data_IF_958821945698
#
_entry.id   IF_958821945698
#
_cell.length_a   1.000
_cell.length_b   1.000
_cell.length_c   1.000
_cell.angle_alpha   90.00
_cell.angle_beta   90.00
_cell.angle_gamma   90.00
#
_symmetry.space_group_name_H-M   'P 1'
#
loop_
_entity.id
_entity.type
_entity.pdbx_description
1 polymer ?
#
# COMPACT_ATOMS: atom_id res chain seq x y z
N UNK A 1 -9.10 17.92 -15.24
CA UNK A 1 -8.15 17.41 -13.66
C UNK A 1 -8.47 18.34 -12.50
N UNK A 2 -8.96 19.28 -12.62
CA UNK A 2 -9.11 20.09 -10.85
C UNK A 2 -10.26 19.69 -10.17
N UNK A 3 -11.16 19.36 -11.08
CA UNK A 3 -13.20 19.57 -11.09
C UNK A 3 -12.81 18.34 -9.69
N UNK A 4 -12.25 17.12 -9.55
CA UNK A 4 -12.07 16.21 -8.43
C UNK A 4 -11.19 16.56 -7.76
N UNK A 5 -10.69 17.30 -7.32
CA UNK A 5 -9.59 17.52 -5.91
C UNK A 5 -10.18 17.72 -4.63
N UNK A 6 -11.39 18.71 -5.19
CA UNK A 6 -12.53 19.23 -4.35
C UNK A 6 -13.12 17.28 -3.40
N UNK A 7 -13.28 17.16 -4.55
CA UNK A 7 -14.61 16.32 -4.04
C UNK A 7 -13.83 14.72 -3.27
N UNK A 8 -12.05 14.75 -3.71
CA UNK A 8 -11.56 13.41 -3.56
C UNK A 8 -11.10 14.22 -1.87
N UNK A 9 -10.62 15.36 -1.52
CA UNK A 9 -10.58 15.82 -0.14
C UNK A 9 -12.06 15.75 0.56
N UNK A 10 -13.22 15.99 0.37
CA UNK A 10 -14.57 16.08 1.15
C UNK A 10 -14.28 14.49 1.25
N UNK A 11 -14.19 13.54 0.30
CA UNK A 11 -14.48 11.93 0.67
C UNK A 11 -13.65 11.68 1.72
N UNK A 12 -12.23 12.04 1.97
CA UNK A 12 -10.83 11.84 2.73
C UNK A 12 -11.59 12.12 4.47
N UNK A 13 -11.89 13.34 4.24
CA UNK A 13 -12.36 14.01 5.57
C UNK A 13 -13.81 13.41 5.84
N UNK A 14 -14.86 12.72 5.01
CA UNK A 14 -15.87 12.24 5.70
C UNK A 14 -15.54 9.99 6.32
N UNK A 15 -14.40 9.72 5.39
CA UNK A 15 -13.94 8.56 5.55
C UNK A 15 -12.96 8.46 6.99
N UNK A 16 -12.27 9.70 7.43
CA UNK A 16 -11.77 10.00 8.38
C UNK A 16 -12.73 10.22 9.85
N UNK A 17 -14.16 11.05 9.52
CA UNK A 17 -14.84 11.42 10.27
C UNK A 17 -15.82 9.87 10.80
N UNK A 18 -15.65 9.42 10.03
CA UNK A 18 -16.51 8.04 10.14
C UNK A 18 -15.59 6.79 10.79
N UNK A 19 -14.28 7.25 10.84
CA UNK A 19 -13.43 6.53 11.77
C UNK A 19 -12.98 5.07 10.47
N UNK A 20 -13.02 5.01 9.27
CA UNK A 20 -13.10 4.42 8.20
C UNK A 20 -11.70 3.88 7.79
N UNK A 21 -10.87 2.94 7.59
CA UNK A 21 -9.20 2.66 6.62
C UNK A 21 -9.73 3.17 5.63
N UNK A 22 -8.50 3.49 5.07
CA UNK A 22 -8.03 4.44 3.77
C UNK A 22 -6.90 3.79 3.03
N UNK A 23 -6.96 3.36 2.00
CA UNK A 23 -6.01 3.44 1.12
C UNK A 23 -5.64 4.05 -0.27
N UNK A 24 -4.82 4.81 -0.35
CA UNK A 24 -4.69 5.93 -0.96
C UNK A 24 -3.50 5.54 -2.04
N UNK A 25 -3.56 5.23 -3.09
CA UNK A 25 -3.06 4.72 -3.98
C UNK A 25 -2.16 6.07 -5.79
N UNK A 26 -1.36 6.23 -6.51
CA UNK A 26 -1.61 6.74 -7.55
C UNK A 26 -1.75 8.13 -7.18
N UNK A 27 -2.78 9.07 -8.51
CA UNK A 27 -2.72 10.31 -7.97
C UNK A 27 -2.90 10.78 -6.62
N UNK A 28 -3.65 9.88 -5.63
CA UNK A 28 -3.97 10.58 -4.59
C UNK A 28 -3.02 10.70 -3.24
N UNK A 29 -2.12 10.52 -3.82
CA UNK A 29 -0.58 10.13 -3.01
C UNK A 29 -0.21 12.00 -3.54
N UNK A 30 -0.20 12.08 -4.50
CA UNK A 30 0.16 13.36 -5.09
C UNK A 30 -1.01 14.46 -3.98
N UNK A 31 -2.12 14.42 -3.57
CA UNK A 31 -3.23 15.29 -3.17
C UNK A 31 -2.76 15.21 -2.04
N UNK A 32 -2.46 13.86 -1.45
CA UNK A 32 -1.65 13.99 0.31
C UNK A 32 -0.33 14.72 0.35
N UNK A 33 0.54 14.86 -0.61
CA UNK A 33 1.48 15.97 -0.39
C UNK A 33 1.66 17.23 -0.73
N UNK A 34 0.08 17.51 -1.17
CA UNK A 34 -0.42 18.94 -1.15
C UNK A 34 -0.73 19.79 0.52
N UNK A 35 -1.77 18.35 0.94
CA UNK A 35 -2.74 18.21 1.89
C UNK A 35 -2.58 17.39 3.02
N UNK A 36 -1.07 17.51 3.40
CA UNK A 36 -1.33 16.16 4.32
C UNK A 36 -1.77 16.06 5.85
N UNK A 37 -2.22 17.23 6.17
CA UNK A 37 -2.98 17.40 7.35
C UNK A 37 -5.02 16.52 6.91
N UNK A 38 -4.50 15.85 6.20
CA UNK A 38 -5.97 14.83 5.82
C UNK A 38 -5.74 13.51 6.46
N UNK A 39 -4.41 13.10 6.42
CA UNK A 39 -3.72 12.06 6.86
C UNK A 39 -2.91 12.16 8.17
N UNK A 40 -2.82 12.73 8.30
CA UNK A 40 -1.65 12.99 9.69
C UNK A 40 -2.42 12.65 10.79
N UNK A 41 -1.31 11.90 11.32
CA UNK A 41 -2.29 11.72 12.85
C UNK A 41 -3.19 10.25 12.67
N UNK A 42 -3.78 9.75 11.57
CA UNK A 42 -4.58 8.66 11.10
C UNK A 42 -3.78 7.18 10.75
N UNK A 43 -3.82 6.71 11.71
CA UNK A 43 -3.06 5.20 11.35
C UNK A 43 -3.85 4.20 10.79
N UNK A 44 -4.73 4.36 10.13
CA UNK A 44 -6.01 3.74 9.61
C UNK A 44 -5.73 3.95 8.07
N UNK A 45 -4.33 4.54 7.43
CA UNK A 45 -4.22 4.82 6.36
C UNK A 45 -3.28 4.38 6.07
N UNK A 46 -3.49 3.68 4.82
CA UNK A 46 -2.25 2.63 4.36
C UNK A 46 -2.18 3.74 3.00
N UNK A 47 -0.69 4.20 2.52
CA UNK A 47 -0.31 5.06 1.31
C UNK A 47 0.66 3.89 0.56
N UNK A 48 0.79 3.82 -0.79
CA UNK A 48 1.32 2.47 -1.54
C UNK A 48 2.44 3.22 -2.77
N UNK A 49 2.93 4.42 -2.23
CA UNK A 49 3.40 4.85 -3.18
C UNK A 49 5.08 3.82 -3.95
N UNK A 50 4.76 3.65 -5.39
CA UNK A 50 6.23 3.55 -5.71
C UNK A 50 7.44 4.37 -6.04
N UNK A 51 8.46 3.90 -6.23
CA UNK A 51 10.14 4.91 -6.51
C UNK A 51 9.83 5.87 -6.72
N UNK A 52 9.16 5.77 -7.66
CA UNK A 52 8.52 7.85 -8.05
C UNK A 52 8.04 8.83 -7.49
N UNK A 53 6.60 7.65 -7.03
CA UNK A 53 5.65 8.72 -6.03
C UNK A 53 6.44 8.51 -4.59
N UNK A 54 7.08 8.15 -4.49
CA UNK A 54 8.04 7.92 -2.92
C UNK A 54 8.79 8.97 -3.10
N UNK A 55 10.22 8.78 -3.60
CA UNK A 55 10.75 10.04 -3.48
C UNK A 55 10.23 11.73 -3.97
N UNK A 56 8.96 11.85 -4.82
CA UNK A 56 8.01 12.85 -4.77
C UNK A 56 7.51 13.10 -3.91
N UNK A 57 7.03 12.53 -2.93
CA UNK A 57 6.49 12.84 -1.43
C UNK A 57 7.10 13.03 -0.45
N UNK A 58 8.45 12.30 -0.24
CA UNK A 58 9.58 12.19 0.57
C UNK A 58 10.01 13.92 0.60
N UNK A 59 10.32 13.99 -0.98
CA UNK A 59 10.67 15.48 -1.24
C UNK A 59 9.84 16.79 -0.47
N UNK A 60 8.48 16.85 -0.78
CA UNK A 60 7.58 17.30 -0.63
C UNK A 60 7.40 17.83 1.03
N UNK A 61 7.14 16.50 1.54
CA UNK A 61 7.21 16.60 3.17
C UNK A 61 8.50 16.76 3.65
N UNK A 62 9.59 16.50 3.18
CA UNK A 62 10.97 16.51 4.16
C UNK A 62 12.20 17.51 3.48
N UNK A 63 11.75 17.81 2.46
CA UNK A 63 12.33 18.96 1.75
C UNK A 63 13.63 18.50 1.39
N UNK A 64 14.24 17.43 1.22
CA UNK A 64 15.45 16.97 0.87
C UNK A 64 14.95 15.50 0.06
N UNK A 65 16.07 15.05 -0.40
CA UNK A 65 15.84 13.61 -1.44
C UNK A 65 16.10 12.31 -0.91
N UNK A 66 15.78 11.09 -0.45
CA UNK A 66 15.31 9.81 0.91
C UNK A 66 16.56 9.49 -0.46
N UNK A 67 17.72 8.47 0.38
CA UNK A 67 19.15 7.63 0.15
C UNK A 67 18.33 6.51 -0.26
N UNK A 68 19.15 5.43 0.05
CA UNK A 68 19.14 4.17 -0.68
C UNK A 68 18.28 3.59 0.49
N UNK A 69 18.63 3.70 1.57
CA UNK A 69 18.02 2.92 2.96
C UNK A 69 16.79 2.85 3.40
N UNK A 70 16.48 1.61 3.89
CA UNK A 70 14.71 0.99 4.08
C UNK A 70 14.36 1.52 5.26
N UNK A 71 14.75 2.82 6.06
CA UNK A 71 14.23 3.20 7.20
C UNK A 71 14.43 4.81 6.91
N UNK A 72 14.07 4.87 5.64
CA UNK A 72 13.29 6.39 5.15
C UNK A 72 12.35 5.93 4.94
N UNK A 73 11.62 4.55 4.85
CA UNK A 73 10.20 4.68 4.77
C UNK A 73 9.19 4.95 6.42
N UNK A 74 10.68 4.45 7.33
CA UNK A 74 9.79 4.35 8.82
C UNK A 74 9.83 6.04 8.79
N UNK A 75 11.41 6.89 8.37
CA UNK A 75 11.28 8.40 8.84
C UNK A 75 9.67 9.16 7.87
N UNK A 76 9.60 8.95 7.03
CA UNK A 76 8.60 9.64 5.98
C UNK A 76 7.05 9.38 6.81
N UNK A 77 6.83 7.72 6.83
CA UNK A 77 6.03 7.66 7.99
C UNK A 77 6.10 8.37 9.48
N UNK A 78 6.49 8.43 9.93
CA UNK A 78 6.76 9.56 11.11
C UNK A 78 6.60 10.55 11.11
N UNK A 79 7.28 11.71 9.72
CA UNK A 79 6.71 12.69 9.31
C UNK A 79 5.34 13.14 9.12
N UNK A 80 4.80 11.93 8.02
CA UNK A 80 3.10 11.77 8.35
C UNK A 80 2.22 11.65 9.53
N UNK A 81 3.03 11.13 11.12
CA UNK A 81 1.84 11.27 12.02
C UNK A 81 1.70 9.65 11.97
N UNK A 82 2.72 9.01 11.60
CA UNK A 82 2.60 7.79 11.93
C UNK A 82 1.07 6.82 10.87
N UNK A 83 1.47 7.35 9.18
CA UNK A 83 0.26 6.94 8.42
C UNK A 83 1.42 5.62 8.27
N UNK A 84 0.68 4.58 7.81
CA UNK A 84 1.41 3.37 7.21
C UNK A 84 1.77 3.55 5.59
N UNK A 85 2.93 3.59 4.94
CA UNK A 85 3.73 3.51 4.11
C UNK A 85 3.55 1.71 3.10
N UNK A 86 3.46 1.80 2.42
CA UNK A 86 3.68 0.67 1.74
C UNK A 86 5.06 0.98 0.62
N UNK A 87 6.13 0.97 0.15
CA UNK A 87 6.81 1.55 -0.36
C UNK A 87 7.22 0.82 -1.78
N UNK A 88 6.61 0.72 -2.33
CA UNK A 88 6.82 -0.48 -3.41
C UNK A 88 8.36 -0.85 -4.25
N UNK A 89 8.56 -1.85 -4.40
CA UNK A 89 9.67 -2.09 -4.99
C UNK A 89 10.37 -3.23 -5.01
N UNK A 90 11.53 -3.66 -5.87
CA UNK A 90 12.01 -5.27 -5.95
C UNK A 90 11.79 -6.17 -4.62
N UNK A 91 11.98 -5.26 -3.33
CA UNK A 91 11.18 -5.65 -2.14
C UNK A 91 10.15 -4.65 -2.04
N UNK A 92 8.96 -4.80 -0.74
CA UNK A 92 8.38 -3.93 -0.67
C UNK A 92 8.89 -3.90 0.61
N UNK A 93 8.92 -2.66 0.90
CA UNK A 93 9.09 -1.72 2.36
C UNK A 93 7.34 -1.15 3.22
N UNK A 94 7.21 -1.49 4.33
CA UNK A 94 5.92 -1.28 4.81
C UNK A 94 6.64 -0.82 6.44
N UNK A 95 5.92 0.65 6.70
CA UNK A 95 6.35 0.98 7.46
C UNK A 95 5.33 2.05 7.99
N UNK A 96 4.73 2.51 9.59
CA UNK A 96 4.46 3.37 10.65
C UNK A 96 5.37 4.33 11.08
N UNK A 97 6.37 3.95 10.87
CA UNK A 97 7.49 4.80 11.45
C UNK A 97 7.99 4.24 12.73
N UNK A 98 6.51 3.58 13.63
CA UNK A 98 6.64 2.53 14.99
C UNK A 98 7.55 1.21 14.47
N UNK A 99 6.98 0.47 13.52
CA UNK A 99 7.16 -1.08 12.99
C UNK A 99 7.51 -0.49 11.60
N UNK A 100 8.64 -1.49 11.00
CA UNK A 100 9.49 -1.71 9.72
C UNK A 100 9.37 -2.71 9.41
N UNK A 101 8.70 -3.57 8.38
CA UNK A 101 8.53 -4.44 7.85
C UNK A 101 8.86 -4.72 6.29
N UNK A 102 10.20 -5.86 5.71
CA UNK A 102 10.44 -6.22 4.41
C UNK A 102 9.19 -7.04 3.96
N UNK A 103 9.09 -7.03 3.23
CA UNK A 103 8.06 -8.09 2.12
C UNK A 103 9.22 -8.48 0.84
N UNK A 104 10.04 -9.40 0.96
CA UNK A 104 10.59 -9.81 -0.26
C UNK A 104 10.57 -11.46 -0.26
N UNK A 105 9.04 -11.64 -0.23
CA UNK A 105 8.19 -12.97 -0.82
C UNK A 105 8.12 -12.81 -2.52
N UNK A 106 8.22 -13.96 -3.06
CA UNK A 106 8.59 -14.37 -4.51
C UNK A 106 7.53 -13.15 -5.16
N UNK A 107 7.85 -12.92 -6.06
CA UNK A 107 7.01 -11.78 -7.16
C UNK A 107 7.02 -12.53 -8.65
N UNK A 108 7.02 -11.44 -9.55
CA UNK A 108 7.21 -12.03 -10.85
C UNK A 108 8.38 -10.86 -11.29
N UNK A 109 9.04 -11.50 -12.24
CA UNK A 109 10.12 -10.83 -13.18
C UNK A 109 9.51 -9.20 -14.08
N UNK A 110 7.87 -9.61 -14.53
CA UNK A 110 7.26 -8.65 -15.20
C UNK A 110 6.37 -8.26 -14.86
N UNK A 111 6.81 -7.00 -14.38
CA UNK A 111 5.36 -5.74 -14.17
C UNK A 111 4.35 -5.81 -15.22
N UNK A 112 3.43 -5.71 -14.89
CA UNK A 112 2.06 -5.48 -15.78
C UNK A 112 1.26 -3.73 -15.44
N UNK A 113 0.58 -3.65 -16.03
CA UNK A 113 0.28 -2.00 -15.81
C UNK A 113 -1.19 -2.72 -15.01
N UNK A 114 -1.21 -2.07 -14.01
CA UNK A 114 -3.00 -1.87 -13.15
C UNK A 114 -2.11 -2.96 -12.13
N UNK A 115 -1.05 -3.23 -11.81
CA UNK A 115 -0.45 -4.36 -10.30
C UNK A 115 -0.53 -3.36 -9.17
N UNK A 116 -0.76 -1.97 -9.20
CA UNK A 116 -0.92 -1.30 -8.46
C UNK A 116 -2.64 -1.72 -7.31
N UNK A 117 -3.68 -1.52 -8.85
CA UNK A 117 -4.92 -1.61 -8.02
C UNK A 117 -5.34 -2.91 -7.59
N UNK A 118 -4.64 -3.89 -7.76
CA UNK A 118 -5.04 -5.01 -7.20
C UNK A 118 -3.79 -4.99 -6.30
N UNK A 119 -2.83 -4.71 -5.45
CA UNK A 119 -2.33 -4.31 -3.93
C UNK A 119 -3.12 -3.13 -2.95
N UNK A 120 -3.99 -2.62 -3.84
CA UNK A 120 -4.21 -1.49 -2.89
C UNK A 120 -5.36 -2.13 -2.53
N UNK A 121 -6.41 -2.63 -3.37
CA UNK A 121 -8.13 -3.60 -3.33
C UNK A 121 -7.61 -4.42 -2.45
N UNK A 122 -6.32 -5.47 -2.19
CA UNK A 122 -6.34 -5.99 -1.16
C UNK A 122 -5.63 -5.65 0.10
N UNK A 123 -5.06 -4.19 0.00
CA UNK A 123 -5.01 -3.83 1.30
C UNK A 123 -6.30 -3.36 1.92
N UNK A 124 -7.31 -2.56 1.02
CA UNK A 124 -8.22 -2.30 1.08
C UNK A 124 -9.38 -3.19 2.09
N UNK A 125 -9.22 -4.75 1.82
CA UNK A 125 -9.81 -5.52 2.22
C UNK A 125 -9.39 -6.10 3.33
N UNK A 126 -8.14 -6.21 3.47
CA UNK A 126 -7.14 -6.64 4.55
C UNK A 126 -7.12 -5.19 5.40
N UNK A 127 -7.53 -4.33 5.54
CA UNK A 127 -7.81 -3.50 6.71
C UNK A 127 -8.88 -3.33 6.77
N UNK A 128 -10.09 -3.29 6.37
CA UNK A 128 -11.53 -3.38 6.60
C UNK A 128 -11.80 -4.90 7.55
N UNK A 129 -11.42 -5.99 7.27
CA UNK A 129 -11.44 -6.96 7.99
C UNK A 129 -10.36 -7.41 9.35
N UNK A 130 -9.20 -6.34 9.75
CA UNK A 130 -8.54 -6.28 10.64
C UNK A 130 -9.18 -5.07 11.31
N UNK A 131 -10.08 -4.38 10.91
CA UNK A 131 -10.68 -3.23 11.70
C UNK A 131 -12.03 -3.77 12.48
N UNK A 132 -13.07 -4.91 11.45
CA UNK A 132 -13.86 -5.10 12.14
C UNK A 132 -13.45 -6.33 12.71
N UNK A 133 -12.54 -6.69 12.77
CA UNK A 133 -12.54 -8.22 14.11
C UNK A 133 -11.69 -7.69 15.18
N UNK A 134 -11.40 -6.10 15.65
CA UNK A 134 -10.72 -5.87 16.42
C UNK A 134 -9.06 -6.38 16.63
N UNK A 135 -8.69 -6.70 15.74
CA UNK A 135 -7.17 -7.66 15.41
C UNK A 135 -6.71 -6.65 16.70
N UNK A 136 -5.94 -7.72 17.65
CA UNK A 136 -4.84 -6.67 18.65
C UNK A 136 -3.39 -6.94 17.69
N UNK A 137 -3.11 -5.63 16.93
CA UNK A 137 -1.39 -6.17 16.99
C UNK A 137 -1.30 -4.51 17.35
N UNK A 138 0.40 -4.10 17.80
CA UNK A 138 0.61 -2.70 17.57
C UNK A 138 0.64 -1.91 16.17
N UNK A 139 0.66 -2.81 15.18
CA UNK A 139 0.72 -2.00 13.85
C UNK A 139 -0.53 -2.48 13.13
N UNK A 140 -1.69 -2.63 13.02
CA UNK A 140 -2.77 -3.66 12.22
C UNK A 140 -2.35 -3.28 10.73
N UNK A 141 -2.82 -1.69 10.44
CA UNK A 141 -2.56 -1.32 8.78
C UNK A 141 -0.76 -1.71 8.58
N UNK A 142 0.35 -1.93 8.85
CA UNK A 142 1.63 -2.70 8.77
C UNK A 142 0.93 -4.23 8.46
N UNK A 143 0.35 -4.34 8.92
CA UNK A 143 0.02 -6.37 8.84
C UNK A 143 -1.13 -5.93 7.85
N UNK A 144 -2.14 -5.09 7.29
CA UNK A 144 -2.84 -5.18 5.75
C UNK A 144 -2.00 -5.07 5.23
N UNK A 145 -0.89 -3.98 4.80
CA UNK A 145 -0.26 -3.52 4.51
C UNK A 145 1.15 -4.91 3.52
N UNK A 146 1.26 -5.66 4.17
CA UNK A 146 2.19 -6.81 4.57
C UNK A 146 1.19 -7.86 3.62
N UNK A 147 0.35 -8.08 4.19
CA UNK A 147 -0.34 -9.38 3.97
C UNK A 147 -0.88 -8.95 2.31
N UNK A 148 -1.27 -7.69 1.78
CA UNK A 148 -1.65 -7.01 0.51
C UNK A 148 -0.42 -7.58 -0.74
N UNK A 149 0.37 -7.09 0.30
CA UNK A 149 2.09 -7.60 -0.39
C UNK A 149 1.97 -8.61 -1.15
N UNK A 150 2.14 -9.79 -0.29
CA UNK A 150 2.38 -10.79 -0.26
C UNK A 150 1.42 -12.05 -1.25
N UNK A 151 0.03 -11.56 -0.89
CA UNK A 151 -0.98 -11.68 -2.03
C UNK A 151 -0.94 -11.37 -3.80
N UNK A 152 -0.44 -10.20 -3.26
CA UNK A 152 -0.20 -9.85 -4.93
C UNK A 152 1.30 -9.96 -5.51
N UNK A 153 2.26 -10.33 -4.44
CA UNK A 153 3.59 -10.79 -5.14
C UNK A 153 3.08 -12.49 -5.45
N UNK A 154 2.26 -13.56 -4.17
CA UNK A 154 1.82 -14.70 -4.98
C UNK A 154 1.26 -14.36 -6.37
N UNK A 155 -0.02 -14.01 -6.46
CA UNK A 155 -0.45 -13.97 -7.38
C UNK A 155 0.24 -13.67 -9.04
N UNK A 156 1.49 -12.43 -9.23
CA UNK A 156 1.87 -12.40 -10.14
C UNK A 156 2.81 -13.49 -10.50
N UNK A 157 3.50 -14.07 -8.95
CA UNK A 157 4.45 -15.16 -9.27
C UNK A 157 3.80 -16.23 -9.86
N UNK A 158 2.78 -17.07 -9.57
CA UNK A 158 1.57 -17.96 -9.86
C UNK A 158 1.37 -17.60 -11.26
N UNK A 159 0.53 -16.26 -11.85
CA UNK A 159 0.71 -15.62 -13.45
C UNK A 159 1.73 -16.05 -14.17
N UNK A 160 2.84 -15.44 -13.55
CA UNK A 160 3.78 -15.47 -14.62
C UNK A 160 4.69 -17.31 -14.65
N UNK A 161 4.31 -18.01 -13.75
CA UNK A 161 5.19 -19.30 -14.35
C UNK A 161 3.72 -19.57 -15.07
N UNK A 162 2.59 -19.40 -15.91
CA UNK A 162 1.69 -20.32 -16.35
C UNK A 162 1.74 -19.35 -17.60
N UNK A 163 1.90 -17.85 -17.70
CA UNK A 163 2.24 -17.02 -19.46
C UNK A 163 3.14 -16.49 -19.53
N UNK A 164 4.47 -16.28 -18.42
CA UNK A 164 5.76 -15.75 -18.80
C UNK A 164 5.49 -13.92 -19.33
N UNK A 165 6.25 -14.03 -20.64
CA UNK A 165 5.71 -12.90 -21.27
C UNK A 165 4.61 -11.99 -21.77
N UNK A 166 3.34 -12.66 -21.96
CA UNK A 166 2.34 -12.80 -21.78
C UNK A 166 1.67 -12.02 -20.55
N UNK A 167 1.85 -12.18 -19.60
CA UNK A 167 1.39 -12.12 -18.02
C UNK A 167 0.93 -10.18 -18.68
N UNK A 168 -0.35 -10.02 -17.73
CA UNK A 168 -1.18 -9.00 -17.17
C UNK A 168 -2.07 -8.88 -16.38
N UNK A 169 -2.36 -8.29 -16.10
CA UNK A 169 -2.89 -7.67 -14.47
C UNK A 169 -4.22 -8.66 -14.64
N UNK A 170 -4.96 -9.21 -15.84
CA UNK A 170 -6.50 -9.69 -15.53
C UNK A 170 -5.69 -11.34 -15.22
N UNK A 171 -4.68 -11.87 -15.74
CA UNK A 171 -4.44 -12.98 -15.07
C UNK A 171 -4.06 -13.15 -13.37
N UNK A 172 -3.60 -11.75 -13.01
CA UNK A 172 -3.11 -12.06 -11.54
C UNK A 172 -4.54 -12.08 -11.33
N UNK A 173 -5.48 -11.27 -11.19
CA UNK A 173 -6.83 -11.55 -11.01
C UNK A 173 -7.30 -13.10 -10.60
N UNK A 174 -6.85 -13.64 -11.11
CA UNK A 174 -7.57 -14.76 -12.06
C UNK A 174 -6.61 -16.17 -10.65
N UNK A 175 -5.85 -15.82 -10.35
CA UNK A 175 -4.92 -16.37 -9.49
C UNK A 175 -4.85 -15.98 -7.48
N UNK A 176 -6.22 -14.99 -7.70
CA UNK A 176 -6.78 -14.52 -6.52
C UNK A 176 -6.76 -15.66 -5.45
N UNK A 177 -7.51 -16.50 -5.51
CA UNK A 177 -8.27 -18.02 -4.92
C UNK A 177 -7.44 -18.56 -5.02
N UNK A 178 -6.47 -19.09 -5.75
CA UNK A 178 -5.08 -19.55 -5.13
C UNK A 178 -3.99 -19.61 -4.47
N UNK A 179 -3.81 -18.05 -4.50
CA UNK A 179 -2.87 -17.47 -4.12
C UNK A 179 -3.49 -17.50 -2.22
N UNK A 180 -4.82 -17.17 -2.07
CA UNK A 180 -4.90 -16.83 -0.96
C UNK A 180 -5.05 -18.38 -0.47
N UNK A 181 -5.91 -19.06 -0.68
CA UNK A 181 -5.50 -20.20 -0.25
C UNK A 181 -4.49 -20.67 0.29
N UNK A 182 -3.19 -20.76 -0.45
CA UNK A 182 -2.05 -21.40 -0.29
C UNK A 182 -1.33 -20.12 0.60
N UNK A 183 -1.78 -18.67 1.30
CA UNK A 183 -1.19 -17.98 1.95
C UNK A 183 -1.67 -17.56 3.49
N UNK A 184 -2.87 -18.19 3.60
CA UNK A 184 -4.29 -17.80 4.80
C UNK A 184 -5.00 -18.80 5.35
N UNK A 185 -5.08 -19.79 4.49
CA UNK A 185 -5.73 -21.16 4.45
C UNK A 185 -4.57 -21.70 5.70
N UNK A 186 -5.10 -22.71 6.62
CA UNK A 186 -4.66 -23.95 7.07
C UNK A 186 -4.56 -24.89 6.13
N UNK A 187 -3.42 -25.83 6.05
CA UNK A 187 -3.01 -27.00 5.31
C UNK A 187 -3.71 -28.25 5.82
#
# INVERSE_FOLDING_TARGET
MSENIPNTVEMMKACRAANKPMVIDADGIYIVAKHKDLISGYRKVIITPNVNEFSRLYKTILSEDPSDDIHETARLAKALGNVTIVRKGPTDIISDGDMLVVCDAEGSPRRCGGQGDLLSGAAAVFSCWLDATNFRSPSPSVAAGLAACVLTRRCANLAFQKFRRSTVTLKLIDEIQTAFEQLFLPK
#
